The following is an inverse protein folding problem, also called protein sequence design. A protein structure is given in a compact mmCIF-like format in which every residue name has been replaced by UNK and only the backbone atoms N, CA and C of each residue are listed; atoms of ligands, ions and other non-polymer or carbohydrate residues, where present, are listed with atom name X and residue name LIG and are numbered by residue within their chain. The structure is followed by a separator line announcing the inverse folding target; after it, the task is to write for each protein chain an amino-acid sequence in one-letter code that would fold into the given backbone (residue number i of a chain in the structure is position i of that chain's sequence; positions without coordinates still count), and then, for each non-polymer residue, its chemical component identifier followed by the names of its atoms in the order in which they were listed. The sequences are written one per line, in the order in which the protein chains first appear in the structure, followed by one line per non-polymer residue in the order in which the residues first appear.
data_IF_231848961874
#
_entry.id   IF_231848961874
#
_cell.length_a   1.000
_cell.length_b   1.000
_cell.length_c   1.000
_cell.angle_alpha   90.00
_cell.angle_beta   90.00
_cell.angle_gamma   90.00
#
_symmetry.space_group_name_H-M   'P 1'
#
loop_
_entity.id
_entity.type
_entity.pdbx_description
1 polymer ?
#
# COMPACT_ATOMS: atom_id res chain seq x y z
N UNK A 1 4.29 -1.51 22.25
CA UNK A 1 4.22 -2.13 21.12
C UNK A 1 3.64 -1.16 19.93
N UNK A 2 4.36 -0.08 19.27
CA UNK A 2 4.43 0.64 18.72
C UNK A 2 4.16 0.39 16.94
N UNK A 3 3.21 -0.63 16.97
CA UNK A 3 2.43 -1.21 15.76
C UNK A 3 2.04 -0.14 15.38
N UNK A 4 2.49 1.24 14.67
CA UNK A 4 2.05 1.64 13.58
C UNK A 4 1.55 1.44 12.17
N UNK A 5 0.36 1.50 12.57
CA UNK A 5 -0.69 0.85 11.52
C UNK A 5 -0.06 0.72 10.00
N UNK A 6 0.35 -0.16 9.30
CA UNK A 6 0.89 0.36 7.68
C UNK A 6 -0.10 0.41 6.55
N UNK A 7 -0.51 1.40 5.89
CA UNK A 7 -1.45 1.18 5.11
C UNK A 7 -0.89 1.14 3.92
N UNK A 8 -0.86 0.25 2.91
CA UNK A 8 -0.87 -0.29 1.63
C UNK A 8 -2.27 0.35 0.88
N UNK A 9 -1.58 1.39 -0.04
CA UNK A 9 -2.93 1.88 -1.19
C UNK A 9 -2.73 1.51 -2.32
N UNK A 10 -3.19 0.59 -3.14
CA UNK A 10 -2.79 -0.46 -4.00
C UNK A 10 -3.90 0.09 -5.30
N UNK A 11 -3.30 0.56 -6.57
CA UNK A 11 -4.09 1.87 -7.45
C UNK A 11 -3.91 0.73 -8.80
N UNK A 12 -4.99 0.57 -9.74
CA UNK A 12 -5.22 -0.33 -11.17
C UNK A 12 -4.31 0.92 -11.51
N UNK A 13 -4.45 1.96 -11.81
CA UNK A 13 -3.27 2.66 -13.20
C UNK A 13 -2.95 4.01 -12.25
N UNK A 14 -1.35 3.92 -12.54
CA UNK A 14 -0.28 4.64 -12.37
C UNK A 14 -0.95 6.08 -12.55
N UNK A 15 -2.25 6.49 -13.20
CA UNK A 15 -2.63 8.20 -13.28
C UNK A 15 -3.08 8.28 -11.78
N UNK A 16 -4.02 7.30 -11.69
CA UNK A 16 -4.52 7.25 -10.37
C UNK A 16 -4.02 7.49 -8.95
N UNK A 17 -2.96 6.85 -8.49
CA UNK A 17 -2.33 7.36 -8.08
C UNK A 17 -0.92 8.07 -7.93
N UNK A 18 -1.05 8.60 -9.09
CA UNK A 18 -0.15 10.19 -9.12
C UNK A 18 -1.39 11.29 -8.58
N UNK A 19 -2.80 11.30 -9.11
CA UNK A 19 -3.53 12.22 -8.62
C UNK A 19 -3.92 12.06 -7.30
N UNK A 20 -4.08 10.97 -6.91
CA UNK A 20 -4.40 10.70 -5.00
C UNK A 20 -3.20 11.57 -4.34
N UNK A 21 -1.91 10.72 -4.87
CA UNK A 21 -0.84 11.52 -4.06
C UNK A 21 -0.67 13.19 -4.33
N UNK A 22 -0.86 13.56 -5.59
CA UNK A 22 -0.85 15.52 -5.20
C UNK A 22 -1.66 16.00 -4.62
N UNK A 23 -3.31 15.21 -4.24
CA UNK A 23 -4.02 15.69 -3.54
C UNK A 23 -3.95 15.88 -1.54
N UNK A 24 -2.89 14.51 -1.61
CA UNK A 24 -2.79 13.92 -0.15
C UNK A 24 -1.50 15.02 0.18
N UNK A 25 -0.91 15.03 -0.51
CA UNK A 25 0.03 16.37 -0.57
C UNK A 25 0.36 17.61 -0.31
N UNK A 26 -1.02 18.04 -0.79
CA UNK A 26 -1.95 19.22 -0.26
C UNK A 26 -2.09 19.44 1.56
N UNK A 27 -2.93 18.03 1.53
CA UNK A 27 -3.06 18.40 3.19
C UNK A 27 -1.56 18.23 4.03
N UNK A 28 -1.67 19.16 5.02
CA UNK A 28 -0.11 19.35 6.07
C UNK A 28 -0.28 18.28 6.84
N UNK A 29 -1.46 18.01 7.33
CA UNK A 29 -1.57 16.28 8.58
C UNK A 29 -1.57 15.30 8.03
N UNK A 30 -1.62 15.05 6.26
CA UNK A 30 -0.96 13.81 6.03
C UNK A 30 0.93 14.04 6.05
N UNK A 31 1.33 15.38 5.53
CA UNK A 31 2.61 15.36 4.71
C UNK A 31 3.58 15.40 6.29
N UNK A 32 3.04 16.13 7.30
CA UNK A 32 4.02 15.81 8.83
C UNK A 32 3.89 14.48 9.60
N UNK A 33 2.58 14.05 9.92
CA UNK A 33 2.70 12.89 10.53
C UNK A 33 2.28 11.08 9.61
N UNK A 34 1.47 11.33 8.63
CA UNK A 34 0.70 10.56 8.30
C UNK A 34 1.82 9.69 7.46
N UNK A 35 2.01 10.26 5.97
CA UNK A 35 2.91 9.85 4.99
C UNK A 35 3.75 8.95 5.89
N UNK A 36 4.72 8.40 6.39
CA UNK A 36 5.36 7.20 6.75
C UNK A 36 5.11 6.16 6.74
N UNK A 37 3.90 6.13 7.14
CA UNK A 37 2.80 4.91 7.36
C UNK A 37 2.23 4.97 6.42
N UNK A 38 2.27 4.97 5.05
CA UNK A 38 1.36 4.78 4.34
C UNK A 38 2.42 4.18 2.73
N UNK A 39 2.12 3.41 1.98
CA UNK A 39 2.83 2.78 0.60
C UNK A 39 1.99 2.53 -0.48
N UNK A 40 2.16 3.44 -1.65
CA UNK A 40 1.32 3.24 -2.73
C UNK A 40 2.23 2.04 -3.39
N UNK A 41 1.42 1.54 -4.48
CA UNK A 41 1.71 0.80 -5.09
C UNK A 41 0.77 0.17 -6.65
N UNK A 42 1.32 0.25 -7.78
CA UNK A 42 0.26 0.33 -8.49
C UNK A 42 -0.09 -1.26 -8.59
N UNK A 43 -1.45 -2.03 -9.16
CA UNK A 43 -1.30 -3.35 -9.31
C UNK A 43 -0.40 -3.90 -10.33
N UNK A 44 0.76 -3.77 -11.76
CA UNK A 44 1.34 -3.83 -11.96
C UNK A 44 2.94 -4.12 -11.24
N UNK A 45 2.92 -3.43 -9.84
CA UNK A 45 4.33 -2.95 -9.72
C UNK A 45 3.96 -4.36 -8.53
N UNK A 46 2.60 -4.50 -7.95
CA UNK A 46 2.49 -5.78 -6.90
C UNK A 46 2.69 -6.97 -7.87
N UNK A 47 2.07 -7.27 -8.99
CA UNK A 47 2.40 -8.53 -9.42
C UNK A 47 3.97 -9.23 -9.61
N UNK A 48 5.00 -7.63 -10.23
CA UNK A 48 6.45 -7.89 -10.22
C UNK A 48 6.93 -8.56 -8.87
N UNK A 49 6.32 -8.23 -7.49
CA UNK A 49 6.66 -8.00 -6.37
C UNK A 49 6.71 -9.51 -6.11
N UNK A 50 7.28 -10.82 -5.34
CA UNK A 50 6.93 -11.48 -5.07
C UNK A 50 6.91 -11.02 -3.03
N UNK A 51 5.47 -11.25 -2.65
CA UNK A 51 5.00 -11.09 -1.42
C UNK A 51 5.78 -12.04 -0.20
N UNK A 52 7.07 -12.36 -0.75
CA UNK A 52 7.47 -13.65 0.50
C UNK A 52 7.51 -12.40 1.27
N UNK A 53 6.53 -13.13 2.36
CA UNK A 53 6.80 -12.41 4.21
C UNK A 53 5.98 -11.13 4.62
N UNK A 54 4.68 -11.28 3.63
CA UNK A 54 3.64 -10.45 3.85
C UNK A 54 2.44 -11.46 4.89
N UNK A 55 2.19 -10.76 6.34
CA UNK A 55 1.60 -11.24 7.31
C UNK A 55 0.09 -10.33 7.00
N UNK A 56 -1.34 -11.14 6.91
CA UNK A 56 -2.51 -10.27 7.30
C UNK A 56 -2.21 -9.71 8.60
N UNK A 57 -3.31 -9.20 9.06
CA UNK A 57 -3.26 -8.39 10.25
C UNK A 57 -4.13 -9.90 11.74
N UNK A 58 -4.48 -10.72 10.62
CA UNK A 58 -4.98 -12.38 11.60
C UNK A 58 -4.04 -13.08 11.29
N UNK A 59 -2.84 -12.93 10.74
CA UNK A 59 -1.07 -13.59 10.82
C UNK A 59 -1.47 -14.50 9.87
N UNK A 60 -2.38 -14.52 8.21
CA UNK A 60 -2.28 -15.43 7.29
C UNK A 60 -1.46 -14.77 7.06
N UNK A 61 -0.30 -15.64 6.24
CA UNK A 61 0.40 -15.53 5.31
C UNK A 61 -0.47 -15.76 3.76
N UNK A 62 -0.58 -14.68 3.17
CA UNK A 62 -1.22 -14.58 1.47
C UNK A 62 -0.31 -13.74 0.95
N UNK A 63 -0.51 -14.54 -0.64
CA UNK A 63 0.05 -13.99 -1.56
C UNK A 63 -1.45 -13.09 -2.37
N UNK A 64 -0.41 -11.95 -2.31
CA UNK A 64 -1.72 -10.97 -2.34
C UNK A 64 -2.68 -10.90 -4.32
N UNK A 65 -1.90 -12.09 -4.55
CA UNK A 65 -3.05 -12.36 -5.95
C UNK A 65 -2.60 -14.10 -5.98
N UNK A 66 -2.91 -14.53 -5.08
CA UNK A 66 -2.94 -16.61 -4.98
C UNK A 66 -4.23 -16.77 -5.77
N UNK A 67 -4.25 -16.70 -6.97
CA UNK A 67 -5.53 -17.50 -7.31
C UNK A 67 -5.44 -19.05 -7.31
N UNK A 68 -6.29 -19.39 -6.65
CA UNK A 68 -6.45 -20.94 -6.74
C UNK A 68 -7.02 -21.02 -7.55
N UNK A 69 -6.49 -21.98 -9.10
CA UNK A 69 -6.89 -22.74 -9.65
C UNK A 69 -7.66 -23.95 -9.29
#
# INVERSE_FOLDING_TARGET
MDYGSRVLCVFELENYRKMAMKRLLEDERFTENAKPHFLFKTLDELKQEVFEDWELFDGEKTNLFSVDY
#
